data_IF_361104426812
#
_entry.id   IF_361104426812
#
_cell.length_a   1.000
_cell.length_b   1.000
_cell.length_c   1.000
_cell.angle_alpha   90.00
_cell.angle_beta   90.00
_cell.angle_gamma   90.00
#
_symmetry.space_group_name_H-M   'P 1'
#
loop_
_entity.id
_entity.type
_entity.pdbx_description
1 polymer ?
#
# COMPACT_ATOMS: atom_id res chain seq x y z
N UNK A 1 7.83 -65.31 -45.50
CA UNK A 1 8.58 -64.42 -45.98
C UNK A 1 8.44 -63.11 -46.25
N UNK A 2 9.05 -62.13 -46.15
CA UNK A 2 9.47 -60.71 -45.98
C UNK A 2 8.17 -59.86 -45.69
N UNK A 3 8.54 -59.30 -43.97
CA UNK A 3 9.02 -58.57 -43.59
C UNK A 3 9.38 -56.92 -44.52
N UNK A 4 8.23 -56.21 -44.23
CA UNK A 4 8.58 -54.63 -44.66
C UNK A 4 8.30 -54.13 -43.75
N UNK A 5 9.56 -53.17 -42.80
CA UNK A 5 9.53 -52.52 -41.67
C UNK A 5 9.44 -50.97 -42.03
N UNK A 6 9.01 -50.18 -41.72
CA UNK A 6 8.85 -49.21 -41.62
C UNK A 6 9.20 -47.79 -40.62
N UNK A 7 10.19 -47.48 -40.40
CA UNK A 7 10.73 -46.76 -39.41
C UNK A 7 10.32 -44.84 -39.61
N UNK A 8 9.61 -44.92 -38.58
CA UNK A 8 9.26 -43.36 -38.19
C UNK A 8 9.56 -43.10 -36.61
N UNK A 9 10.68 -42.21 -37.10
CA UNK A 9 11.37 -41.10 -36.72
C UNK A 9 10.38 -39.79 -36.20
N UNK A 10 10.39 -40.18 -34.46
CA UNK A 10 9.47 -38.45 -34.11
C UNK A 10 10.55 -38.44 -32.93
N UNK A 11 11.53 -37.70 -32.65
CA UNK A 11 11.66 -37.12 -31.57
C UNK A 11 10.90 -36.19 -30.54
N UNK A 12 10.76 -36.14 -29.36
CA UNK A 12 10.44 -35.50 -28.29
C UNK A 12 11.05 -34.97 -27.39
N UNK A 13 10.56 -34.14 -27.90
CA UNK A 13 11.55 -32.54 -26.95
C UNK A 13 11.24 -32.71 -25.01
N UNK A 14 12.23 -32.91 -24.93
CA UNK A 14 12.54 -32.63 -23.13
C UNK A 14 12.48 -30.94 -23.01
N UNK A 15 11.14 -30.83 -22.41
CA UNK A 15 10.57 -29.44 -21.70
C UNK A 15 10.56 -29.80 -19.86
N UNK A 16 11.70 -29.21 -19.92
CA UNK A 16 11.83 -29.37 -18.38
C UNK A 16 10.74 -28.44 -17.36
N UNK A 17 10.04 -28.68 -16.94
CA UNK A 17 9.25 -27.46 -16.16
C UNK A 17 9.99 -27.07 -14.29
N UNK A 18 10.76 -26.41 -15.26
CA UNK A 18 11.37 -25.99 -13.69
C UNK A 18 10.29 -25.28 -13.42
N UNK A 19 9.59 -24.98 -12.46
CA UNK A 19 8.79 -24.02 -11.63
C UNK A 19 9.32 -23.60 -10.66
N UNK A 20 9.58 -22.11 -11.14
CA UNK A 20 10.32 -21.26 -9.97
C UNK A 20 9.57 -20.58 -9.04
N UNK A 21 9.47 -21.35 -7.98
CA UNK A 21 8.81 -20.75 -6.74
C UNK A 21 9.31 -19.54 -6.64
N UNK A 22 8.70 -18.02 -6.61
CA UNK A 22 9.43 -16.88 -6.18
C UNK A 22 9.09 -16.88 -4.93
N UNK A 23 10.13 -17.40 -3.59
CA UNK A 23 10.05 -16.95 -2.61
C UNK A 23 10.19 -15.06 -2.11
N UNK A 24 9.42 -14.59 -1.91
CA UNK A 24 9.13 -13.01 -1.83
C UNK A 24 10.14 -12.99 -0.28
N UNK A 25 10.99 -13.39 0.47
CA UNK A 25 11.13 -13.21 1.65
C UNK A 25 11.97 -11.50 1.45
N UNK A 26 11.22 -10.74 1.42
CA UNK A 26 11.63 -9.22 1.93
C UNK A 26 11.66 -9.00 3.40
N UNK A 27 13.05 -9.45 3.88
CA UNK A 27 13.04 -8.51 5.39
C UNK A 27 12.97 -7.40 5.78
N UNK A 28 12.93 -6.56 4.33
CA UNK A 28 13.35 -4.83 4.48
C UNK A 28 12.15 -4.34 3.96
N UNK A 29 12.15 -3.08 3.95
CA UNK A 29 11.55 -2.04 3.18
C UNK A 29 12.22 -1.91 2.12
N UNK A 30 11.12 -1.82 0.65
CA UNK A 30 11.75 -1.96 -0.62
C UNK A 30 12.61 -0.63 -0.23
N UNK A 31 13.88 -0.28 -1.49
CA UNK A 31 14.46 1.01 -1.56
C UNK A 31 13.63 1.98 -1.69
N UNK A 32 12.40 2.05 -2.87
CA UNK A 32 12.01 2.88 -3.80
C UNK A 32 11.29 3.60 -2.70
N UNK A 33 10.96 3.22 -1.51
CA UNK A 33 9.72 3.74 -0.47
C UNK A 33 10.90 3.99 0.81
N UNK A 34 11.96 4.07 0.83
CA UNK A 34 13.00 3.87 2.32
C UNK A 34 13.04 5.95 2.51
N UNK A 35 13.06 5.87 3.85
CA UNK A 35 13.19 6.85 4.01
C UNK A 35 14.45 7.57 4.27
N UNK A 36 14.51 8.96 3.66
CA UNK A 36 16.04 9.17 3.27
C UNK A 36 16.84 9.22 5.31
N UNK A 37 18.17 9.41 4.89
CA UNK A 37 18.75 9.10 5.88
C UNK A 37 18.69 10.97 6.85
N UNK A 38 19.48 10.73 8.14
CA UNK A 38 19.07 11.92 8.73
C UNK A 38 17.36 11.64 9.87
N UNK A 39 16.56 10.65 9.53
CA UNK A 39 15.49 10.47 10.12
C UNK A 39 16.00 9.07 11.13
N UNK A 40 15.23 8.77 12.03
CA UNK A 40 14.68 7.86 12.91
C UNK A 40 13.14 7.82 12.96
N UNK A 41 12.66 6.24 12.77
CA UNK A 41 11.32 5.59 13.34
C UNK A 41 10.93 6.70 14.21
N UNK A 42 9.60 7.03 14.26
CA UNK A 42 9.01 7.58 15.85
C UNK A 42 8.00 6.21 16.40
N UNK A 43 7.32 6.22 15.30
CA UNK A 43 5.76 4.61 16.00
C UNK A 43 6.16 4.46 14.30
N UNK A 44 5.16 3.08 15.09
CA UNK A 44 4.23 2.19 13.75
C UNK A 44 3.24 2.20 14.33
N UNK A 45 2.26 2.19 13.58
CA UNK A 45 0.02 1.83 13.65
C UNK A 45 -0.37 1.38 12.99
N UNK A 46 -0.82 -0.16 13.13
CA UNK A 46 -1.52 -0.46 12.05
C UNK A 46 -3.36 0.32 12.06
N UNK A 47 -3.34 0.61 10.29
CA UNK A 47 -4.34 1.55 9.96
C UNK A 47 -5.47 0.49 9.44
N UNK A 48 -7.16 0.38 10.11
CA UNK A 48 -8.19 -0.45 9.39
C UNK A 48 -8.98 0.33 9.25
N UNK A 49 -9.21 0.37 7.79
CA UNK A 49 -10.60 0.96 7.49
C UNK A 49 -10.94 0.77 5.81
N UNK A 50 -11.52 2.38 4.73
CA UNK A 50 -11.91 1.68 3.61
C UNK A 50 -11.24 2.95 2.98
N UNK A 51 -11.31 2.64 1.88
CA UNK A 51 -10.61 3.73 0.47
C UNK A 51 -12.47 4.18 -0.18
N UNK A 52 -12.63 5.31 -0.15
CA UNK A 52 -13.66 5.71 -0.67
C UNK A 52 -13.33 6.05 -2.48
N UNK A 53 -14.19 5.54 -3.16
CA UNK A 53 -14.32 6.01 -4.51
C UNK A 53 -15.12 6.59 -4.68
N UNK A 54 -15.42 7.15 -5.68
CA UNK A 54 -16.66 8.08 -6.39
C UNK A 54 -16.41 8.01 -7.73
N UNK A 55 -17.86 7.59 -8.73
CA UNK A 55 -17.35 7.31 -10.05
C UNK A 55 -17.61 8.65 -10.80
N UNK A 56 -16.68 9.18 -12.03
CA UNK A 56 -16.64 10.02 -12.82
C UNK A 56 -16.57 9.72 -14.30
N UNK A 57 -17.83 10.56 -14.98
CA UNK A 57 -17.42 9.49 -16.34
C UNK A 57 -17.32 8.24 -16.60
N UNK A 58 -17.89 6.99 -15.61
CA UNK A 58 -18.49 6.04 -15.72
C UNK A 58 -17.04 5.27 -14.98
N UNK A 59 -16.11 6.13 -14.78
CA UNK A 59 -14.36 5.31 -13.91
C UNK A 59 -14.11 5.99 -12.53
N UNK A 60 -14.18 4.52 -11.80
CA UNK A 60 -13.85 5.04 -10.42
C UNK A 60 -12.44 5.82 -10.16
N UNK A 61 -12.67 7.31 -9.11
CA UNK A 61 -11.39 7.69 -8.42
C UNK A 61 -11.81 7.81 -7.51
N UNK A 62 -10.37 7.61 -6.50
CA UNK A 62 -10.49 7.68 -5.54
C UNK A 62 -10.83 8.96 -4.34
N UNK A 63 -11.73 8.89 -4.09
CA UNK A 63 -12.07 10.49 -3.12
C UNK A 63 -11.03 10.54 -1.94
N UNK A 64 -11.62 9.60 -0.95
CA UNK A 64 -10.21 9.90 0.35
C UNK A 64 -10.30 8.66 0.85
N UNK A 65 -9.15 8.09 1.94
CA UNK A 65 -9.19 7.13 2.94
C UNK A 65 -9.94 7.48 4.04
N UNK A 66 -10.46 6.66 4.83
CA UNK A 66 -11.09 6.78 5.80
C UNK A 66 -10.95 5.68 6.82
N UNK A 67 -9.84 6.26 7.67
CA UNK A 67 -9.32 4.90 8.57
C UNK A 67 -8.92 5.43 10.38
N UNK A 68 -8.91 3.88 10.37
CA UNK A 68 -8.34 4.63 12.66
C UNK A 68 -7.38 3.80 12.62
N UNK A 69 -6.16 4.58 13.42
CA UNK A 69 -4.54 3.74 13.39
C UNK A 69 -4.75 3.11 15.11
N UNK A 70 -4.67 1.58 15.31
CA UNK A 70 -4.98 1.22 16.83
C UNK A 70 -3.35 0.84 17.43
N UNK A 71 -3.56 0.70 18.23
CA UNK A 71 -2.26 0.26 19.41
C UNK A 71 -3.24 0.08 20.58
N UNK A 72 -2.45 -1.30 21.22
CA UNK A 72 -3.17 -2.22 22.00
C UNK A 72 -4.61 -2.21 22.36
N UNK A 73 -5.30 -1.93 21.38
CA UNK A 73 -6.52 -2.26 21.23
C UNK A 73 -7.33 -0.87 21.30
N UNK A 74 -6.72 0.20 20.96
CA UNK A 74 -7.35 1.44 21.63
C UNK A 74 -7.06 2.34 19.99
N UNK A 75 -7.81 3.17 19.47
CA UNK A 75 -7.40 4.34 18.59
C UNK A 75 -7.24 5.16 19.09
N UNK A 76 -5.60 5.73 18.31
CA UNK A 76 -4.79 6.26 18.72
C UNK A 76 -4.37 7.37 17.85
N UNK A 77 -5.39 7.42 16.73
CA UNK A 77 -5.43 8.40 15.60
C UNK A 77 -6.44 8.02 14.69
N UNK A 78 -7.07 9.06 13.76
CA UNK A 78 -7.90 9.11 12.71
C UNK A 78 -6.84 9.82 11.69
N UNK A 79 -7.42 8.44 10.43
CA UNK A 79 -6.84 8.89 9.16
C UNK A 79 -7.94 9.48 8.00
N UNK A 80 -7.34 10.80 7.57
CA UNK A 80 -8.55 11.21 6.49
C UNK A 80 -7.62 11.62 5.39
N UNK A 81 -8.66 12.43 4.61
CA UNK A 81 -8.31 12.90 2.90
C UNK A 81 -7.47 14.10 3.41
N UNK A 82 -6.06 13.98 2.20
CA UNK A 82 -4.98 14.51 2.88
C UNK A 82 -3.91 14.09 1.80
N UNK A 83 -3.48 13.03 2.31
CA UNK A 83 -3.84 12.27 3.40
C UNK A 83 -3.59 13.10 4.71
N UNK A 84 -4.52 12.59 5.98
CA UNK A 84 -3.80 13.37 7.27
C UNK A 84 -4.40 12.35 8.46
N UNK A 85 -3.25 12.79 9.50
CA UNK A 85 -3.29 11.74 10.33
C UNK A 85 -3.53 12.69 11.60
N UNK A 86 -4.45 12.30 12.37
CA UNK A 86 -5.01 12.92 13.88
C UNK A 86 -4.99 12.54 14.88
N UNK A 87 -4.26 12.63 15.62
CA UNK A 87 -3.67 11.88 17.09
C UNK A 87 -5.59 12.19 17.59
N UNK A 88 -5.70 11.30 18.36
CA UNK A 88 -7.12 10.98 19.41
C UNK A 88 -6.78 11.08 20.80
N UNK A 89 -5.04 11.23 21.12
CA UNK A 89 -4.85 11.27 22.04
C UNK A 89 -4.20 12.81 22.79
N UNK A 90 -3.62 13.40 21.67
CA UNK A 90 -2.88 14.84 21.92
C UNK A 90 -3.58 16.10 21.00
N UNK A 91 -4.32 15.32 20.00
CA UNK A 91 -4.93 16.30 19.25
C UNK A 91 -3.65 16.88 18.06
N UNK A 92 -2.68 16.54 18.01
CA UNK A 92 -1.38 16.64 17.35
C UNK A 92 -1.53 15.97 15.86
N UNK A 93 -1.06 16.95 14.37
CA UNK A 93 -1.73 16.18 12.78
C UNK A 93 -0.25 16.59 12.35
N UNK A 94 -0.67 15.20 11.43
CA UNK A 94 0.69 15.50 10.00
C UNK A 94 -0.28 15.21 8.59
N UNK A 95 -0.03 16.51 8.14
CA UNK A 95 -0.87 16.01 6.65
C UNK A 95 0.41 15.61 5.86
N UNK A 96 0.68 14.87 4.80
CA UNK A 96 1.36 14.60 4.10
C UNK A 96 1.42 14.62 2.34
N UNK A 97 2.06 14.59 1.79
CA UNK A 97 1.82 13.92 0.02
C UNK A 97 2.95 12.42 -0.25
N UNK A 98 1.98 12.40 -1.60
CA UNK A 98 3.48 10.99 -1.49
C UNK A 98 4.55 11.88 -2.60
N UNK A 99 5.64 11.14 -2.12
CA UNK A 99 7.07 11.34 -3.19
C UNK A 99 6.80 10.84 -4.19
N UNK A 100 7.08 11.24 -5.20
CA UNK A 100 7.05 11.09 -6.51
C UNK A 100 7.85 9.82 -7.02
N UNK A 101 7.13 9.05 -7.84
CA UNK A 101 7.77 8.16 -7.94
C UNK A 101 8.01 6.87 -6.95
N UNK A 102 7.87 7.17 -5.28
CA UNK A 102 8.15 6.27 -4.36
C UNK A 102 6.90 5.64 -3.84
N UNK A 103 6.41 4.59 -4.79
CA UNK A 103 5.34 4.14 -4.41
C UNK A 103 5.95 2.61 -5.35
N UNK A 104 5.29 1.35 -4.14
CA UNK A 104 5.83 -0.10 -4.47
C UNK A 104 4.05 -0.85 -4.93
N UNK A 105 4.28 -1.53 -6.11
CA UNK A 105 2.90 -2.24 -6.23
C UNK A 105 2.41 -2.97 -5.10
N UNK A 106 1.27 -3.64 -4.70
CA UNK A 106 0.85 -5.07 -3.92
C UNK A 106 -0.19 -5.47 -4.74
N UNK A 107 -0.19 -7.08 -4.81
CA UNK A 107 -1.30 -7.71 -5.72
C UNK A 107 -2.48 -7.52 -4.62
N UNK A 108 -3.29 -6.91 -5.43
CA UNK A 108 -5.14 -7.05 -5.04
C UNK A 108 -5.12 -6.01 -3.87
N UNK A 109 -3.98 -5.20 -3.76
CA UNK A 109 -3.81 -3.54 -2.61
C UNK A 109 -3.58 -2.51 -3.32
N UNK A 110 -3.87 -1.60 -2.71
CA UNK A 110 -3.09 0.02 -3.18
C UNK A 110 -1.79 -0.31 -2.37
N UNK A 111 -1.24 0.49 -3.67
CA UNK A 111 0.78 0.12 -3.14
C UNK A 111 0.41 0.57 -2.11
N UNK A 112 1.84 0.27 -1.31
CA UNK A 112 2.77 1.32 -0.44
C UNK A 112 3.79 2.13 -0.70
N UNK A 113 3.70 3.77 0.09
CA UNK A 113 4.43 4.90 0.02
C UNK A 113 5.33 5.32 0.80
N UNK A 114 6.14 6.26 0.59
CA UNK A 114 6.58 7.14 0.83
C UNK A 114 5.74 8.27 0.79
N UNK A 115 5.68 8.90 1.96
CA UNK A 115 5.03 9.96 1.82
C UNK A 115 5.68 11.18 2.89
N UNK A 116 5.99 12.56 2.39
CA UNK A 116 6.88 13.41 2.96
C UNK A 116 5.68 14.29 3.78
N UNK A 117 6.22 15.02 4.89
CA UNK A 117 5.03 15.71 5.50
C UNK A 117 5.06 17.11 4.86
N UNK A 118 4.00 17.54 4.86
CA UNK A 118 3.61 19.52 4.40
C UNK A 118 2.98 20.15 5.12
N UNK A 119 2.01 19.23 5.94
CA UNK A 119 1.86 20.64 7.26
C UNK A 119 1.92 19.34 8.41
N UNK A 120 2.54 20.27 9.60
CA UNK A 120 2.03 19.33 10.90
C UNK A 120 1.76 20.63 12.21
N UNK A 121 0.98 20.26 12.89
CA UNK A 121 -0.06 20.75 14.00
C UNK A 121 0.29 20.40 15.80
N UNK A 122 0.08 21.35 16.48
CA UNK A 122 0.72 20.85 17.79
C UNK A 122 1.66 19.66 17.60
N UNK A 123 2.44 19.85 19.24
CA UNK A 123 3.67 19.84 19.67
C UNK A 123 3.33 18.03 19.96
N UNK A 124 2.74 17.56 20.01
CA UNK A 124 2.27 15.81 20.32
C UNK A 124 3.09 14.85 19.23
N UNK A 125 2.89 13.81 19.26
CA UNK A 125 3.44 12.97 18.60
C UNK A 125 3.55 12.81 17.39
N UNK A 126 2.64 13.75 16.46
CA UNK A 126 2.75 14.10 14.96
C UNK A 126 2.62 15.37 14.56
N UNK A 127 3.73 16.06 15.56
CA UNK A 127 3.81 17.65 15.54
C UNK A 127 5.52 17.48 14.77
N UNK A 128 6.26 17.01 15.01
CA UNK A 128 7.51 17.00 14.45
C UNK A 128 7.64 15.91 13.57
N UNK A 129 6.71 14.95 12.89
CA UNK A 129 6.92 13.83 11.70
C UNK A 129 7.06 14.15 10.40
N UNK A 130 8.37 14.15 10.03
CA UNK A 130 8.89 14.16 8.80
C UNK A 130 8.94 13.27 7.19
N UNK A 131 8.66 12.22 7.59
CA UNK A 131 8.02 11.16 6.70
C UNK A 131 6.67 10.41 7.38
N UNK A 132 6.08 9.63 6.61
CA UNK A 132 5.17 8.89 6.62
C UNK A 132 5.58 7.43 5.83
N UNK A 133 5.79 6.15 5.86
CA UNK A 133 5.69 5.42 5.52
C UNK A 133 4.53 4.29 5.49
N UNK A 134 3.84 4.50 4.43
CA UNK A 134 2.33 3.13 4.05
C UNK A 134 3.15 1.73 3.73
N UNK A 135 2.74 0.92 4.48
CA UNK A 135 3.54 -0.57 4.47
C UNK A 135 2.27 -1.80 4.68
N UNK A 136 2.56 -2.56 4.27
CA UNK A 136 2.06 -3.67 4.09
C UNK A 136 0.72 -3.76 3.87
N UNK A 137 0.06 -3.19 2.84
CA UNK A 137 -1.48 -2.81 2.04
C UNK A 137 -2.20 -4.01 2.27
N UNK A 138 -3.18 -3.99 2.08
CA UNK A 138 -3.78 -5.22 2.04
C UNK A 138 -5.52 -4.48 1.36
N UNK A 139 -5.92 -5.07 0.51
CA UNK A 139 -7.27 -4.53 0.10
C UNK A 139 -6.99 -3.09 -0.31
N UNK A 140 -8.26 -2.69 -0.91
CA UNK A 140 -8.55 -0.92 -1.15
C UNK A 140 -8.23 -0.61 -2.25
N UNK A 141 -8.20 -1.61 -3.47
CA UNK A 141 -8.28 -1.05 -4.66
C UNK A 141 -9.87 -0.59 -4.88
N UNK A 142 -9.77 0.44 -6.53
CA UNK A 142 -10.98 0.51 -6.85
C UNK A 142 -11.65 -0.39 -7.60
N UNK A 143 -13.17 -0.67 -7.35
CA UNK A 143 -13.71 -1.93 -8.52
C UNK A 143 -13.20 -2.06 -9.29
N UNK A 144 -13.61 -3.36 -9.61
CA UNK A 144 -13.07 -3.64 -11.49
C UNK A 144 -14.37 -2.98 -12.05
N UNK A 145 -14.03 -2.44 -13.57
CA UNK A 145 -15.38 -2.36 -14.20
C UNK A 145 -15.83 -0.42 -14.59
N UNK A 146 -16.90 -0.60 -14.86
CA UNK A 146 -17.45 1.05 -15.16
C UNK A 146 -18.25 1.09 -13.74
N UNK A 147 -18.97 1.75 -13.60
CA UNK A 147 -19.51 2.91 -12.66
C UNK A 147 -20.59 3.42 -12.67
N UNK A 148 -21.73 3.69 -12.37
CA UNK A 148 -22.95 4.68 -12.64
C UNK A 148 -22.27 6.19 -12.37
N UNK A 149 -22.24 7.17 -13.01
CA UNK A 149 -21.96 8.90 -12.48
C UNK A 149 -22.48 9.00 -11.26
N UNK A 150 -21.62 9.48 -10.20
CA UNK A 150 -22.59 9.89 -8.75
C UNK A 150 -22.16 8.98 -7.89
N UNK A 151 -22.19 7.64 -8.20
CA UNK A 151 -22.20 6.43 -7.63
C UNK A 151 -20.46 6.21 -6.70
N UNK A 152 -21.18 6.06 -5.17
CA UNK A 152 -19.92 6.20 -4.27
C UNK A 152 -19.92 4.75 -3.82
N UNK A 153 -18.70 4.16 -3.16
CA UNK A 153 -18.37 3.09 -2.74
C UNK A 153 -17.32 3.01 -1.99
N UNK A 154 -17.01 2.62 -0.60
CA UNK A 154 -16.21 1.96 0.57
C UNK A 154 -15.51 0.98 0.39
N UNK A 155 -14.61 0.53 -0.41
CA UNK A 155 -13.41 -0.56 -0.09
C UNK A 155 -12.36 -1.18 0.98
N UNK A 156 -12.63 -1.94 1.44
CA UNK A 156 -12.09 -2.42 2.71
C UNK A 156 -10.56 -2.05 2.87
N UNK A 157 -10.10 -1.12 3.12
CA UNK A 157 -8.37 -1.44 2.97
C UNK A 157 -7.49 -1.23 4.90
N UNK A 158 -6.21 -2.17 4.62
CA UNK A 158 -5.54 -1.74 5.68
C UNK A 158 -4.14 -1.82 5.65
N UNK A 159 -3.15 -1.20 6.76
CA UNK A 159 -2.15 -1.03 6.36
C UNK A 159 -1.17 -0.81 7.40
N UNK A 160 -0.04 -0.52 7.26
CA UNK A 160 0.96 -0.25 8.77
C UNK A 160 1.35 1.23 8.09
N UNK A 161 1.32 1.65 9.09
CA UNK A 161 1.85 3.57 8.95
C UNK A 161 3.43 3.33 10.34
N UNK A 162 4.49 3.78 9.56
CA UNK A 162 4.97 4.06 10.37
C UNK A 162 5.92 5.67 10.27
N UNK A 163 6.04 6.25 10.97
CA UNK A 163 5.86 7.28 11.15
C UNK A 163 7.42 7.75 11.54
N UNK A 164 7.81 9.00 11.01
CA UNK A 164 9.60 9.31 11.43
C UNK A 164 9.61 10.68 11.19
N UNK A 165 10.75 11.08 12.76
CA UNK A 165 11.04 12.23 12.65
C UNK A 165 12.74 12.07 11.98
N UNK A 166 13.23 13.77 12.38
CA UNK A 166 14.69 13.96 11.70
C UNK A 166 15.16 13.48 13.32
N UNK A 167 16.64 13.48 12.48
CA UNK A 167 16.91 12.83 13.72
C UNK A 167 17.73 13.80 14.95
#
# INVERSE_FOLDING_TARGET
MKRTTVAIAVGALLIGGGTTAYAATSTGVPDAIKVPEGNKRLATYRGEGVQIYGCTNGAWTLIQPAATLSHRGRTIALHSKGPVWTSTVDGSTVGAAAVPGASVPRPNAVPELLLKANLNSGDGIFGKVTYVQRLDTRGGLAPAGTCAAGAQTAVRYSADYAFWVAK
#
